data_IF_105913373007
#
_entry.id   IF_105913373007
#
_cell.length_a   1.000
_cell.length_b   1.000
_cell.length_c   1.000
_cell.angle_alpha   90.00
_cell.angle_beta   90.00
_cell.angle_gamma   90.00
#
_symmetry.space_group_name_H-M   'P 1'
#
loop_
_entity.id
_entity.type
_entity.pdbx_description
1 polymer ?
#
# COMPACT_ATOMS: atom_id res chain seq x y z
N UNK A 1 0.19 -40.01 -31.68
CA UNK A 1 0.93 -39.09 -31.27
C UNK A 1 0.63 -37.92 -32.05
N UNK A 2 0.93 -36.91 -31.98
CA UNK A 2 1.25 -35.68 -32.55
C UNK A 2 2.18 -35.45 -33.69
N UNK A 3 2.41 -35.88 -34.84
CA UNK A 3 3.64 -35.73 -35.57
C UNK A 3 4.60 -34.30 -35.08
N UNK A 4 5.60 -34.30 -34.70
CA UNK A 4 5.98 -32.73 -34.32
C UNK A 4 6.31 -32.34 -35.82
N UNK A 5 6.27 -31.53 -36.13
CA UNK A 5 6.51 -30.84 -37.12
C UNK A 5 7.70 -30.67 -37.06
N UNK A 6 8.91 -30.35 -38.27
CA UNK A 6 10.43 -30.14 -38.39
C UNK A 6 10.87 -28.57 -37.84
N UNK A 7 11.50 -28.66 -37.27
CA UNK A 7 12.42 -27.62 -37.02
C UNK A 7 12.18 -26.27 -38.04
N UNK A 8 12.03 -25.32 -37.81
CA UNK A 8 12.07 -24.43 -39.04
C UNK A 8 13.71 -23.70 -39.30
N UNK A 9 13.52 -23.09 -40.37
CA UNK A 9 14.86 -22.79 -40.51
C UNK A 9 16.03 -21.82 -39.57
N UNK A 10 15.12 -21.09 -38.77
CA UNK A 10 15.71 -20.21 -37.50
C UNK A 10 16.14 -21.12 -36.74
N UNK A 11 15.79 -22.19 -36.45
CA UNK A 11 15.73 -23.27 -35.08
C UNK A 11 17.58 -23.99 -35.74
N UNK A 12 18.09 -24.29 -37.20
CA UNK A 12 18.73 -24.75 -37.49
C UNK A 12 19.81 -23.90 -37.79
N UNK A 13 19.72 -22.46 -38.18
CA UNK A 13 20.69 -21.70 -38.44
C UNK A 13 21.28 -20.79 -37.05
N UNK A 14 20.48 -20.80 -35.61
CA UNK A 14 20.51 -20.11 -34.49
C UNK A 14 20.80 -21.51 -33.32
N UNK A 15 20.37 -21.95 -33.76
CA UNK A 15 20.05 -23.16 -32.58
C UNK A 15 21.00 -24.14 -32.68
N UNK A 16 21.35 -25.08 -31.20
CA UNK A 16 22.33 -26.11 -31.23
C UNK A 16 22.64 -27.46 -32.42
N UNK A 17 23.68 -27.29 -33.12
CA UNK A 17 23.80 -28.38 -33.88
C UNK A 17 24.99 -29.00 -33.66
N UNK A 18 25.42 -30.56 -34.22
CA UNK A 18 26.34 -30.72 -34.32
C UNK A 18 27.51 -30.23 -34.75
N UNK A 19 27.28 -28.49 -35.76
CA UNK A 19 28.17 -27.98 -36.25
C UNK A 19 28.76 -26.41 -35.79
N UNK A 20 27.77 -26.26 -35.32
CA UNK A 20 27.70 -24.75 -34.03
C UNK A 20 26.88 -24.75 -32.53
N UNK A 21 27.61 -24.36 -31.70
CA UNK A 21 26.79 -24.08 -30.74
C UNK A 21 25.27 -23.05 -31.03
N UNK A 22 24.65 -22.90 -29.98
CA UNK A 22 24.16 -21.90 -30.69
C UNK A 22 23.86 -20.63 -29.99
N UNK A 23 23.07 -19.68 -31.11
CA UNK A 23 23.45 -18.42 -30.69
C UNK A 23 22.52 -17.85 -30.07
N UNK A 24 22.76 -17.70 -29.07
CA UNK A 24 21.60 -17.57 -27.56
C UNK A 24 21.34 -16.10 -27.86
N UNK A 25 21.73 -15.33 -27.75
CA UNK A 25 21.90 -13.60 -28.53
C UNK A 25 20.77 -13.36 -29.32
N UNK A 26 20.98 -14.38 -30.54
CA UNK A 26 20.19 -13.76 -32.12
C UNK A 26 19.03 -14.73 -31.20
N UNK A 27 18.61 -15.82 -30.44
CA UNK A 27 17.64 -16.57 -30.42
C UNK A 27 16.81 -15.73 -29.30
N UNK A 28 17.82 -14.92 -28.44
CA UNK A 28 16.68 -14.16 -27.31
C UNK A 28 16.14 -12.95 -28.41
N UNK A 29 16.60 -12.44 -29.49
CA UNK A 29 16.46 -11.29 -29.53
C UNK A 29 15.31 -11.75 -30.87
N UNK A 30 14.95 -13.10 -31.21
CA UNK A 30 13.98 -13.67 -32.32
C UNK A 30 13.15 -14.17 -31.37
N UNK A 31 13.10 -14.05 -30.62
CA UNK A 31 11.88 -14.85 -29.06
C UNK A 31 11.39 -13.42 -28.36
N UNK A 32 11.57 -12.57 -28.49
CA UNK A 32 11.78 -11.37 -26.94
C UNK A 32 11.46 -10.30 -27.86
N UNK A 33 12.66 -9.69 -28.63
CA UNK A 33 13.17 -8.53 -29.20
C UNK A 33 11.81 -7.65 -29.46
N UNK A 34 10.80 -7.91 -30.41
CA UNK A 34 9.71 -6.86 -30.60
C UNK A 34 8.65 -7.49 -30.06
N UNK A 35 8.69 -7.81 -28.86
CA UNK A 35 7.48 -7.91 -28.31
C UNK A 35 6.90 -6.99 -27.38
N UNK A 36 6.27 -6.42 -28.17
CA UNK A 36 5.35 -5.27 -27.52
C UNK A 36 4.48 -5.11 -26.07
N UNK A 37 4.13 -6.18 -25.63
CA UNK A 37 3.50 -6.83 -24.53
C UNK A 37 4.62 -7.00 -23.65
N UNK A 38 5.41 -7.28 -24.17
CA UNK A 38 6.85 -7.19 -22.81
C UNK A 38 7.84 -5.72 -22.98
N UNK A 39 7.08 -4.45 -23.47
CA UNK A 39 7.92 -3.13 -23.80
C UNK A 39 8.93 -3.17 -24.45
N UNK A 40 9.02 -4.55 -25.01
CA UNK A 40 10.66 -4.45 -25.84
C UNK A 40 10.73 -3.69 -27.27
N UNK A 41 12.08 -2.97 -27.28
CA UNK A 41 11.79 -1.88 -28.49
C UNK A 41 12.59 -2.53 -29.63
N UNK A 42 12.70 -4.02 -29.83
CA UNK A 42 13.79 -4.39 -30.90
C UNK A 42 15.09 -4.44 -30.30
N UNK A 43 16.45 -4.03 -31.51
CA UNK A 43 17.56 -4.15 -30.97
C UNK A 43 18.33 -5.45 -30.07
N UNK A 44 18.39 -4.91 -29.19
CA UNK A 44 18.98 -6.18 -27.77
C UNK A 44 18.16 -6.68 -26.79
N UNK A 45 16.99 -5.86 -26.94
CA UNK A 45 16.52 -5.81 -25.82
C UNK A 45 15.92 -7.60 -25.36
N UNK A 46 15.46 -7.90 -26.40
CA UNK A 46 15.03 -9.51 -26.09
C UNK A 46 16.23 -10.40 -25.47
N UNK A 47 17.53 -9.75 -25.31
CA UNK A 47 18.67 -10.27 -24.74
C UNK A 47 18.82 -10.07 -23.53
N UNK A 48 19.11 -8.42 -23.39
CA UNK A 48 18.95 -7.86 -22.19
C UNK A 48 17.56 -8.08 -21.23
N UNK A 49 16.26 -8.59 -21.33
CA UNK A 49 15.39 -8.62 -20.38
C UNK A 49 15.14 -9.57 -20.99
N UNK A 50 15.84 -10.60 -21.03
CA UNK A 50 15.17 -12.52 -21.20
C UNK A 50 14.98 -12.81 -19.21
N UNK A 51 14.64 -13.70 -19.48
CA UNK A 51 14.02 -14.27 -18.41
C UNK A 51 15.04 -14.74 -17.32
N UNK A 52 15.00 -13.94 -16.01
CA UNK A 52 16.21 -13.88 -14.80
C UNK A 52 15.44 -14.15 -13.30
N UNK A 53 16.07 -14.04 -12.23
CA UNK A 53 15.76 -14.77 -11.32
C UNK A 53 14.57 -16.15 -10.97
N UNK A 54 14.08 -16.14 -9.32
CA UNK A 54 13.06 -17.55 -8.98
C UNK A 54 12.23 -17.76 -9.88
N UNK A 55 11.38 -15.97 -10.55
CA UNK A 55 9.66 -16.25 -11.31
C UNK A 55 10.64 -16.69 -12.71
N UNK A 56 11.71 -16.06 -13.03
CA UNK A 56 11.82 -15.54 -14.60
C UNK A 56 11.18 -14.02 -15.24
N UNK A 57 11.13 -12.91 -14.23
CA UNK A 57 11.37 -11.62 -14.85
C UNK A 57 11.14 -11.55 -16.38
N UNK A 58 10.78 -11.29 -16.88
CA UNK A 58 10.86 -11.36 -18.25
C UNK A 58 10.09 -9.55 -19.00
N UNK A 59 11.21 -9.06 -20.04
CA UNK A 59 10.62 -8.03 -21.17
C UNK A 59 11.31 -6.41 -20.26
N UNK A 60 11.21 -5.90 -20.70
CA UNK A 60 11.64 -4.22 -20.11
C UNK A 60 10.81 -3.50 -19.68
N UNK A 61 9.22 -3.99 -19.78
CA UNK A 61 8.47 -3.33 -18.87
C UNK A 61 8.42 -4.14 -17.39
N UNK A 62 8.11 -5.34 -17.13
CA UNK A 62 8.77 -6.36 -16.48
C UNK A 62 9.52 -5.83 -15.38
N UNK A 63 10.80 -5.38 -15.58
CA UNK A 63 11.69 -4.97 -15.52
C UNK A 63 11.68 -3.69 -14.66
N UNK A 64 11.36 -2.83 -15.47
CA UNK A 64 10.88 -1.20 -14.78
C UNK A 64 9.67 -1.84 -13.54
N UNK A 65 9.05 -2.73 -13.77
CA UNK A 65 7.87 -2.80 -12.50
C UNK A 65 8.60 -3.31 -11.24
N UNK A 66 9.32 -4.12 -11.61
CA UNK A 66 9.76 -5.03 -10.55
C UNK A 66 11.29 -4.11 -9.63
N UNK A 67 11.81 -3.01 -10.82
CA UNK A 67 12.71 -2.00 -10.45
C UNK A 67 11.29 -1.17 -9.13
N UNK A 68 10.80 -0.63 -9.51
CA UNK A 68 9.84 0.44 -8.63
C UNK A 68 9.37 -0.51 -7.39
N UNK A 69 9.04 -2.30 -7.35
CA UNK A 69 9.14 -2.50 -6.07
C UNK A 69 10.06 -2.60 -5.52
N UNK A 70 11.36 -2.77 -5.87
CA UNK A 70 12.83 -2.89 -5.04
C UNK A 70 12.96 -1.80 -4.52
N UNK A 71 12.56 -0.63 -5.37
CA UNK A 71 13.05 0.70 -4.53
C UNK A 71 11.93 1.24 -3.37
N UNK A 72 10.89 0.18 -3.85
CA UNK A 72 9.50 0.52 -2.75
C UNK A 72 10.10 -0.30 -1.40
N UNK A 73 10.24 -1.58 -1.73
CA UNK A 73 9.68 -2.81 -0.50
C UNK A 73 11.42 -2.74 0.33
N UNK A 74 13.03 -2.39 -1.06
CA UNK A 74 13.86 -2.48 -0.04
C UNK A 74 14.67 -1.94 -0.78
N UNK A 75 14.75 -0.17 -0.30
CA UNK A 75 15.57 1.23 -0.84
C UNK A 75 16.90 1.24 -0.47
N UNK A 76 17.32 0.10 0.93
CA UNK A 76 18.85 0.30 0.53
C UNK A 76 19.53 -0.98 -0.01
N UNK A 77 18.52 -1.73 -0.70
CA UNK A 77 19.33 -2.85 -1.53
C UNK A 77 20.33 -2.81 -2.57
N UNK A 78 20.72 -1.48 -2.88
CA UNK A 78 21.89 -0.93 -3.80
C UNK A 78 21.86 -1.64 -5.18
N UNK A 79 20.39 -2.46 -5.50
CA UNK A 79 20.64 -2.88 -6.41
C UNK A 79 19.63 -2.59 -7.62
N UNK A 80 20.19 -2.25 -8.77
CA UNK A 80 19.54 -1.81 -10.24
C UNK A 80 19.57 -2.86 -11.10
N UNK A 81 18.32 -3.41 -11.64
CA UNK A 81 18.15 -4.65 -12.27
C UNK A 81 18.15 -4.53 -13.98
N UNK A 82 18.40 -2.85 -14.32
CA UNK A 82 18.79 -2.17 -15.63
C UNK A 82 20.07 -2.55 -15.78
N UNK A 83 20.71 -2.08 -14.39
CA UNK A 83 22.49 -2.25 -14.45
C UNK A 83 23.04 -3.68 -14.89
N UNK A 84 22.13 -4.75 -14.44
CA UNK A 84 22.63 -5.82 -14.79
C UNK A 84 22.27 -6.86 -15.78
N UNK A 85 21.07 -6.09 -16.32
CA UNK A 85 20.64 -6.18 -17.40
C UNK A 85 21.43 -5.82 -19.10
N UNK A 86 21.86 -4.75 -18.79
CA UNK A 86 22.42 -4.37 -19.33
C UNK A 86 24.24 -5.17 -19.88
N UNK A 87 24.65 -4.91 -18.39
CA UNK A 87 26.30 -5.63 -18.38
C UNK A 87 26.09 -7.12 -18.34
N UNK A 88 24.83 -7.75 -18.97
CA UNK A 88 24.71 -8.88 -19.02
C UNK A 88 25.45 -9.89 -17.87
N UNK A 89 25.30 -9.09 -16.87
CA UNK A 89 26.10 -10.32 -15.53
C UNK A 89 24.20 -11.08 -15.04
N UNK A 90 24.31 -12.14 -14.85
CA UNK A 90 23.76 -13.06 -14.01
C UNK A 90 23.17 -12.56 -12.66
N UNK A 91 22.35 -13.05 -11.95
CA UNK A 91 22.22 -12.70 -11.00
C UNK A 91 22.55 -13.43 -9.86
N UNK A 92 22.73 -12.75 -8.76
CA UNK A 92 23.43 -13.64 -7.41
C UNK A 92 22.12 -14.22 -6.53
N UNK A 93 22.53 -15.29 -6.15
CA UNK A 93 21.46 -15.71 -4.98
C UNK A 93 20.39 -14.26 -4.36
N UNK A 94 21.06 -13.77 -3.54
CA UNK A 94 20.43 -12.59 -3.34
C UNK A 94 19.45 -11.84 -4.16
N UNK A 95 19.83 -11.34 -5.08
CA UNK A 95 19.34 -10.84 -5.76
C UNK A 95 18.14 -11.71 -7.39
N UNK A 96 18.48 -12.97 -7.05
CA UNK A 96 17.38 -13.64 -7.87
C UNK A 96 15.89 -13.78 -7.02
N UNK A 97 16.56 -13.79 -5.32
CA UNK A 97 15.33 -13.63 -4.11
C UNK A 97 14.52 -12.30 -4.31
N UNK A 98 15.50 -11.09 -4.38
CA UNK A 98 15.27 -10.03 -4.08
C UNK A 98 14.11 -10.02 -5.13
N UNK A 99 14.34 -10.44 -6.47
CA UNK A 99 13.51 -9.71 -7.53
C UNK A 99 12.23 -10.70 -7.81
N UNK A 100 12.23 -12.34 -7.05
CA UNK A 100 11.61 -12.74 -6.62
C UNK A 100 10.28 -12.06 -5.91
N UNK A 101 10.66 -11.79 -5.05
CA UNK A 101 9.86 -11.38 -3.64
C UNK A 101 9.47 -9.47 -4.05
N UNK A 102 9.77 -9.07 -5.23
CA UNK A 102 9.73 -7.70 -5.87
C UNK A 102 8.16 -8.34 -6.38
N UNK A 103 8.57 -9.53 -7.51
CA UNK A 103 7.45 -9.53 -8.68
C UNK A 103 5.89 -10.83 -7.42
N UNK A 104 6.49 -10.67 -6.36
CA UNK A 104 5.56 -10.76 -5.43
C UNK A 104 4.21 -10.30 -5.32
N UNK A 105 5.38 -8.99 -5.07
CA UNK A 105 4.62 -8.11 -4.05
C UNK A 105 3.75 -6.99 -5.42
N UNK A 106 4.45 -7.40 -6.80
CA UNK A 106 3.89 -6.48 -8.14
C UNK A 106 2.47 -6.85 -8.39
N UNK A 107 2.12 -8.15 -8.24
CA UNK A 107 1.15 -8.39 -8.33
C UNK A 107 0.30 -8.97 -7.48
N UNK A 108 0.52 -8.28 -6.19
CA UNK A 108 -0.05 -8.41 -4.92
C UNK A 108 -0.30 -9.96 -4.26
N UNK A 109 0.64 -11.29 -5.03
CA UNK A 109 -0.16 -12.53 -4.70
C UNK A 109 -0.31 -12.76 -3.02
N UNK A 110 0.52 -12.40 -1.91
CA UNK A 110 0.71 -11.92 -0.99
C UNK A 110 -1.07 -11.85 -0.29
N UNK A 111 -2.02 -11.36 -1.01
CA UNK A 111 -3.11 -10.52 -0.98
C UNK A 111 -4.79 -11.72 -0.79
N UNK A 112 -3.67 -13.08 -1.67
CA UNK A 112 -4.24 -14.37 -1.58
C UNK A 112 -3.81 -15.33 -0.86
N UNK A 113 -2.47 -15.25 -0.42
CA UNK A 113 -1.69 -15.95 0.34
C UNK A 113 -2.53 -16.20 1.81
N UNK A 114 -2.89 -14.91 2.23
CA UNK A 114 -3.11 -13.96 3.48
C UNK A 114 -4.77 -14.84 3.46
N UNK A 115 -5.50 -15.02 2.46
CA UNK A 115 -6.43 -16.03 2.21
C UNK A 115 -6.65 -17.69 2.75
N UNK A 116 -5.31 -17.93 2.95
CA UNK A 116 -5.01 -19.05 4.09
C UNK A 116 -5.64 -19.53 5.09
N UNK A 117 -6.55 -20.24 5.56
CA UNK A 117 -7.43 -20.77 6.44
C UNK A 117 -8.85 -20.70 6.17
N UNK A 118 -9.14 -19.46 5.28
CA UNK A 118 -10.30 -19.22 4.34
C UNK A 118 -10.63 -20.75 3.10
N UNK A 119 -9.30 -20.51 2.74
CA UNK A 119 -9.74 -21.42 1.57
C UNK A 119 -8.73 -22.79 2.15
N UNK A 120 -8.61 -23.94 1.09
CA UNK A 120 -7.69 -24.75 1.32
C UNK A 120 -6.59 -24.42 0.87
N UNK A 121 -5.20 -25.09 1.11
CA UNK A 121 -3.66 -24.99 1.13
C UNK A 121 -3.94 -25.21 -0.58
N UNK A 122 -4.43 -26.07 -0.88
CA UNK A 122 -4.66 -26.52 -2.74
C UNK A 122 -5.12 -25.01 -3.79
N UNK A 123 -6.11 -24.84 -2.76
CA UNK A 123 -6.90 -23.63 -3.30
C UNK A 123 -6.37 -21.98 -3.74
N UNK A 124 -5.01 -22.16 -2.61
CA UNK A 124 -4.20 -20.66 -2.79
C UNK A 124 -3.36 -21.03 -3.37
N UNK A 125 -2.97 -22.02 -3.46
CA UNK A 125 -1.66 -22.36 -4.42
C UNK A 125 -2.17 -22.10 -5.97
N UNK A 126 -3.47 -22.95 -5.89
CA UNK A 126 -3.51 -22.45 -7.74
C UNK A 126 -4.21 -21.01 -7.78
N UNK A 127 -4.63 -20.47 -7.08
CA UNK A 127 -4.78 -19.00 -6.80
C UNK A 127 -3.62 -18.32 -7.47
N UNK A 128 -2.76 -18.47 -6.84
CA UNK A 128 -0.85 -17.84 -7.25
C UNK A 128 -0.92 -18.32 -8.51
N UNK A 129 -0.75 -19.64 -8.60
CA UNK A 129 -0.77 -20.41 -10.10
C UNK A 129 -1.27 -19.16 -11.22
N UNK A 130 -3.07 -18.84 -10.86
CA UNK A 130 -3.77 -18.23 -11.62
C UNK A 130 -3.26 -16.28 -12.29
N UNK A 131 -2.50 -15.93 -10.89
CA UNK A 131 -2.12 -14.82 -10.99
C UNK A 131 -0.78 -14.41 -11.44
N UNK A 132 0.43 -15.38 -11.60
CA UNK A 132 1.35 -15.92 -12.18
C UNK A 132 1.49 -16.22 -13.48
N UNK A 133 0.63 -17.28 -13.60
CA UNK A 133 0.98 -17.47 -15.32
C UNK A 133 -0.44 -18.18 -15.64
N UNK A 134 -1.61 -17.45 -15.54
CA UNK A 134 -3.10 -18.09 -16.07
C UNK A 134 -2.36 -18.95 -17.52
N UNK A 135 -3.61 -19.75 -17.25
CA UNK A 135 -3.68 -20.64 -18.81
C UNK A 135 -2.36 -22.54 -17.94
N UNK A 136 -1.81 -21.84 -16.82
CA UNK A 136 -1.07 -23.24 -16.65
C UNK A 136 -1.87 -24.77 -16.56
N UNK A 137 -1.68 -26.05 -17.35
CA UNK A 137 -2.04 -26.69 -17.20
C UNK A 137 -2.12 -27.42 -16.21
N UNK A 138 -3.05 -27.97 -15.92
CA UNK A 138 -3.77 -28.94 -14.52
C UNK A 138 -2.72 -29.81 -14.01
N UNK A 139 -1.79 -30.62 -15.28
CA UNK A 139 -0.70 -31.34 -14.74
C UNK A 139 0.53 -30.84 -14.24
N UNK A 140 0.50 -29.34 -14.73
CA UNK A 140 1.69 -28.25 -13.82
C UNK A 140 1.02 -27.85 -12.35
N UNK A 141 -0.29 -27.48 -12.35
CA UNK A 141 -0.98 -27.16 -11.08
C UNK A 141 -0.82 -28.08 -10.17
N UNK A 142 -1.27 -29.11 -10.21
CA UNK A 142 -0.99 -30.39 -9.67
C UNK A 142 0.58 -31.05 -8.65
N UNK A 143 1.36 -30.67 -9.64
CA UNK A 143 2.96 -30.48 -9.39
C UNK A 143 3.08 -29.82 -8.36
N UNK A 144 2.83 -28.61 -8.81
CA UNK A 144 2.88 -27.01 -7.88
C UNK A 144 2.22 -27.63 -6.30
N UNK A 145 1.47 -28.19 -6.22
CA UNK A 145 0.77 -28.72 -5.00
C UNK A 145 1.26 -29.32 -4.08
N UNK A 146 1.88 -30.48 -5.11
CA UNK A 146 2.62 -31.58 -4.80
C UNK A 146 3.70 -30.81 -3.88
N UNK A 147 5.04 -30.21 -4.46
CA UNK A 147 5.78 -29.43 -3.93
C UNK A 147 5.65 -28.36 -2.84
N UNK A 148 4.13 -27.95 -2.97
CA UNK A 148 4.07 -27.10 -1.77
C UNK A 148 3.80 -27.99 -0.13
N UNK A 149 2.92 -29.19 -0.41
CA UNK A 149 2.47 -30.11 0.39
C UNK A 149 3.04 -31.10 0.98
N UNK A 150 3.64 -31.63 -0.26
CA UNK A 150 4.71 -33.17 -0.50
C UNK A 150 3.09 -33.96 -0.77
N UNK A 151 3.62 -35.40 -1.31
CA UNK A 151 2.87 -35.86 -2.32
C UNK A 151 3.22 -36.64 -3.39
N UNK A 152 2.42 -37.33 -4.41
CA UNK A 152 2.76 -37.58 -5.35
C UNK A 152 2.07 -36.78 -6.80
N UNK A 153 2.39 -36.79 -7.90
CA UNK A 153 1.57 -36.10 -9.20
C UNK A 153 2.31 -36.50 -10.59
N UNK A 154 1.70 -38.06 -10.87
CA UNK A 154 2.49 -38.73 -12.13
C UNK A 154 4.18 -39.28 -11.52
N UNK A 155 5.00 -38.95 -12.20
CA UNK A 155 6.16 -39.06 -11.80
C UNK A 155 6.85 -38.58 -10.70
N UNK A 156 6.20 -37.32 -10.46
CA UNK A 156 7.02 -36.55 -9.40
C UNK A 156 6.32 -36.96 -7.76
N UNK A 157 7.84 -36.83 -6.84
CA UNK A 157 6.90 -37.16 -5.42
C UNK A 157 7.77 -36.38 -4.72
N UNK A 158 7.39 -35.92 -3.70
CA UNK A 158 8.11 -35.04 -2.73
C UNK A 158 7.37 -35.79 -1.24
N UNK A 159 8.63 -35.83 -0.49
CA UNK A 159 8.49 -36.29 1.00
C UNK A 159 7.52 -35.24 1.85
N UNK A 160 6.61 -35.27 2.71
CA UNK A 160 6.06 -34.37 3.37
C UNK A 160 7.19 -33.14 4.10
N UNK A 161 8.51 -33.82 4.68
CA UNK A 161 8.70 -33.42 5.43
C UNK A 161 10.06 -32.10 4.63
N UNK A 162 9.79 -32.81 3.26
CA UNK A 162 11.14 -32.10 2.08
C UNK A 162 10.05 -31.19 1.13
N UNK A 163 8.74 -30.93 1.74
CA UNK A 163 7.47 -30.01 1.20
C UNK A 163 8.04 -28.82 1.29
N UNK A 164 7.59 -27.48 0.69
CA UNK A 164 7.73 -26.16 0.51
C UNK A 164 6.88 -25.70 1.91
N UNK A 165 6.10 -25.87 2.43
CA UNK A 165 5.18 -25.79 3.74
C UNK A 165 6.03 -25.74 4.84
N UNK A 166 6.87 -27.22 4.59
CA UNK A 166 7.31 -27.37 5.78
C UNK A 166 8.84 -27.12 5.71
N UNK A 167 9.62 -26.79 4.97
CA UNK A 167 10.56 -26.21 4.88
C UNK A 167 10.56 -24.81 5.05
N UNK A 168 9.74 -24.05 4.85
CA UNK A 168 9.37 -22.69 5.01
C UNK A 168 8.77 -22.42 6.42
N UNK A 169 8.63 -23.73 7.56
CA UNK A 169 8.01 -23.27 8.61
C UNK A 169 6.67 -22.59 8.43
N UNK A 170 5.73 -23.22 7.44
CA UNK A 170 4.37 -22.41 6.78
C UNK A 170 3.70 -22.39 8.46
N UNK A 171 3.61 -23.62 9.20
CA UNK A 171 2.86 -23.45 10.20
C UNK A 171 3.02 -22.90 11.42
N UNK A 172 4.15 -22.41 11.41
CA UNK A 172 4.89 -21.57 12.59
C UNK A 172 4.81 -19.65 12.45
N UNK A 173 4.41 -19.92 10.73
CA UNK A 173 3.79 -18.41 10.41
C UNK A 173 2.67 -17.96 11.19
N UNK A 174 2.60 -16.66 12.13
CA UNK A 174 1.36 -16.07 12.51
C UNK A 174 0.24 -16.04 11.22
N UNK A 175 -0.57 -16.64 11.54
CA UNK A 175 -1.88 -16.76 10.82
C UNK A 175 -2.30 -15.40 10.82
N UNK A 176 -2.92 -14.58 9.66
CA UNK A 176 -3.23 -13.14 9.54
C UNK A 176 -4.37 -13.30 10.20
N UNK A 177 -4.63 -12.96 11.17
CA UNK A 177 -5.83 -12.47 12.06
C UNK A 177 -4.96 -11.10 13.09
N UNK A 178 -3.45 -11.02 13.19
CA UNK A 178 -2.96 -9.44 13.16
C UNK A 178 -2.76 -9.06 11.98
N UNK A 179 -3.38 -7.71 11.88
CA UNK A 179 -3.31 -6.62 10.69
C UNK A 179 -2.03 -6.01 10.72
N UNK A 180 -1.63 -6.26 9.34
CA UNK A 180 -0.33 -5.36 9.34
C UNK A 180 -0.21 -4.34 10.34
N UNK A 181 0.83 -4.49 10.75
CA UNK A 181 0.94 -2.68 12.06
C UNK A 181 1.60 -2.12 10.96
N UNK A 182 1.18 -0.82 10.13
CA UNK A 182 1.45 0.02 9.48
C UNK A 182 2.11 1.46 10.59
N UNK A 183 1.63 1.21 11.88
CA UNK A 183 2.14 1.73 13.30
C UNK A 183 2.85 1.98 13.47
N UNK A 184 3.62 0.84 13.62
CA UNK A 184 4.77 -0.02 14.07
C UNK A 184 4.69 -0.04 15.70
N UNK A 185 3.50 -0.58 16.20
CA UNK A 185 3.33 -0.04 18.21
C UNK A 185 3.26 1.76 18.44
N UNK A 186 2.87 2.24 17.60
CA UNK A 186 2.89 3.66 17.72
C UNK A 186 0.99 3.74 18.43
N UNK A 187 0.45 5.07 17.87
CA UNK A 187 -0.49 5.12 18.85
C UNK A 187 -1.48 4.27 18.21
N UNK A 188 -2.24 3.70 18.80
CA UNK A 188 -3.07 2.27 18.20
C UNK A 188 -3.98 3.06 17.24
N UNK A 189 -4.68 3.78 17.59
CA UNK A 189 -5.82 4.27 16.63
C UNK A 189 -5.72 5.25 15.24
N UNK A 190 -4.14 5.09 15.24
CA UNK A 190 -3.58 5.35 14.08
C UNK A 190 -3.70 4.22 12.77
N UNK A 191 -3.58 3.06 13.64
CA UNK A 191 -3.36 1.38 12.39
C UNK A 191 -5.07 1.51 12.22
N UNK A 192 -5.49 1.64 12.97
CA UNK A 192 -7.28 1.59 12.39
C UNK A 192 -7.34 2.72 11.79
N UNK A 193 -6.86 4.04 11.65
CA UNK A 193 -7.09 5.16 10.56
C UNK A 193 -6.41 4.70 9.03
N UNK A 194 -5.18 4.00 9.43
CA UNK A 194 -4.35 3.62 8.07
C UNK A 194 -5.34 2.63 7.19
N UNK A 195 -5.97 1.50 8.05
CA UNK A 195 -6.53 0.61 7.61
C UNK A 195 -7.80 1.06 6.80
N UNK A 196 -8.21 2.05 7.06
CA UNK A 196 -9.40 2.92 6.59
C UNK A 196 -9.10 3.68 4.86
N UNK A 197 -7.38 4.55 5.30
CA UNK A 197 -7.26 4.94 3.95
C UNK A 197 -6.55 4.02 3.01
N UNK A 198 -5.88 2.68 3.18
CA UNK A 198 -5.56 1.47 2.72
C UNK A 198 -6.64 1.09 1.96
N UNK A 199 -8.16 1.31 3.08
CA UNK A 199 -9.24 0.74 1.69
C UNK A 199 -10.27 0.97 1.13
N UNK A 200 -9.86 2.52 1.53
CA UNK A 200 -11.04 3.17 1.18
C UNK A 200 -10.76 4.78 0.33
N UNK A 201 -9.33 4.85 0.70
CA UNK A 201 -8.92 6.23 0.75
C UNK A 201 -9.31 6.73 -1.54
N UNK A 202 -9.12 7.69 -1.26
CA UNK A 202 -9.80 8.41 -2.72
C UNK A 202 -10.88 8.19 -3.20
N UNK A 203 -11.77 6.93 -2.32
CA UNK A 203 -13.02 7.27 -2.92
C UNK A 203 -14.17 8.26 -2.42
N UNK A 204 -15.16 8.59 -3.22
CA UNK A 204 -15.97 10.00 -2.92
C UNK A 204 -17.03 9.50 -1.74
N UNK A 205 -17.42 9.92 -1.13
CA UNK A 205 -18.50 9.49 0.18
C UNK A 205 -19.77 8.81 -0.09
N UNK A 206 -20.15 9.13 -1.43
CA UNK A 206 -21.35 7.58 -1.91
C UNK A 206 -20.72 6.64 -1.94
N UNK A 207 -19.60 6.44 -2.34
CA UNK A 207 -19.46 5.21 -2.46
C UNK A 207 -18.57 4.35 -1.01
N UNK A 208 -18.52 5.09 0.03
CA UNK A 208 -18.51 4.47 1.29
C UNK A 208 -19.73 4.91 2.03
N UNK A 209 -20.88 5.15 1.78
CA UNK A 209 -21.87 5.61 2.25
C UNK A 209 -22.26 4.68 4.10
N UNK A 210 -22.33 3.53 3.38
CA UNK A 210 -22.58 2.33 4.30
C UNK A 210 -21.16 2.03 5.53
N UNK A 211 -19.85 2.48 5.18
CA UNK A 211 -19.12 2.82 5.77
C UNK A 211 -19.53 4.14 6.76
N UNK A 212 -19.74 5.04 6.38
CA UNK A 212 -19.78 6.14 6.93
C UNK A 212 -20.76 6.39 7.81
N UNK A 213 -21.80 5.17 7.81
CA UNK A 213 -22.69 5.37 9.20
C UNK A 213 -22.20 4.49 9.90
N UNK A 214 -21.18 3.73 9.94
CA UNK A 214 -20.52 3.30 11.24
C UNK A 214 -19.75 4.31 11.64
N UNK A 215 -18.59 5.52 11.39
CA UNK A 215 -18.32 6.56 11.59
C UNK A 215 -19.52 7.35 12.34
N UNK A 216 -20.96 7.65 11.87
CA UNK A 216 -21.53 8.46 12.55
C UNK A 216 -22.05 7.65 13.76
N UNK A 217 -22.53 6.35 13.82
CA UNK A 217 -22.74 5.70 14.87
C UNK A 217 -21.75 5.98 16.14
N UNK A 218 -20.54 5.48 15.93
CA UNK A 218 -19.72 6.02 16.80
C UNK A 218 -19.45 7.72 16.92
N UNK A 219 -19.85 8.42 16.61
CA UNK A 219 -19.75 10.41 16.77
C UNK A 219 -21.16 10.07 17.34
N UNK A 220 -22.02 9.44 17.81
CA UNK A 220 -23.42 9.93 18.33
C UNK A 220 -24.59 10.46 17.34
N UNK A 221 -24.28 10.15 15.97
CA UNK A 221 -25.04 10.33 14.87
C UNK A 221 -25.78 8.98 14.33
N UNK A 222 -26.37 8.23 14.93
CA UNK A 222 -26.54 6.97 14.34
C UNK A 222 -27.43 7.29 13.30
N UNK A 223 -27.66 6.52 12.26
CA UNK A 223 -28.48 6.81 10.85
C UNK A 223 -28.32 7.84 9.73
N UNK A 224 -27.29 8.63 10.06
CA UNK A 224 -26.69 9.59 9.42
C UNK A 224 -25.81 9.17 8.25
N UNK A 225 -25.74 9.60 6.97
CA UNK A 225 -25.05 9.02 5.96
C UNK A 225 -24.17 10.18 4.97
N UNK A 226 -23.78 9.84 4.07
CA UNK A 226 -22.71 10.87 3.25
C UNK A 226 -22.88 12.35 2.86
N UNK A 227 -24.10 12.46 3.33
CA UNK A 227 -24.77 14.13 4.00
C UNK A 227 -23.99 14.90 4.44
N UNK A 228 -23.81 14.23 6.04
CA UNK A 228 -22.98 14.59 6.93
C UNK A 228 -21.54 15.20 7.12
N UNK A 229 -21.26 16.06 7.21
CA UNK A 229 -19.56 16.35 7.41
C UNK A 229 -18.95 15.05 8.82
N UNK A 230 -18.14 14.37 8.83
CA UNK A 230 -18.05 12.93 9.38
C UNK A 230 -16.36 12.95 10.01
N UNK A 231 -15.61 14.42 10.11
CA UNK A 231 -14.36 14.32 10.60
C UNK A 231 -14.20 14.19 11.98
N UNK A 232 -15.15 14.33 13.08
CA UNK A 232 -15.44 14.28 14.11
C UNK A 232 -16.00 12.21 14.39
N UNK A 233 -16.64 12.37 13.53
CA UNK A 233 -17.26 10.84 13.69
C UNK A 233 -16.45 9.66 13.57
N UNK A 234 -15.31 10.16 12.47
CA UNK A 234 -14.15 9.21 11.86
C UNK A 234 -13.16 9.09 13.27
N UNK A 235 -12.91 10.24 13.75
CA UNK A 235 -11.47 9.83 15.03
C UNK A 235 -12.36 9.76 15.88
N UNK A 236 -13.68 10.00 15.92
CA UNK A 236 -13.98 8.52 17.39
C UNK A 236 -14.62 7.00 16.97
N UNK A 237 -14.62 7.24 15.76
CA UNK A 237 -14.28 5.50 15.50
C UNK A 237 -13.36 4.97 15.45
N UNK A 238 -12.33 5.66 14.87
CA UNK A 238 -10.92 5.17 15.24
C UNK A 238 -10.13 4.68 16.44
N UNK A 239 -11.03 5.90 17.47
CA UNK A 239 -10.30 5.02 18.87
C UNK A 239 -11.19 4.14 19.55
N UNK A 240 -12.40 4.79 19.33
CA UNK A 240 -13.31 3.08 19.66
C UNK A 240 -13.37 1.71 18.85
N UNK A 241 -12.54 1.71 17.72
CA UNK A 241 -12.39 0.45 17.19
C UNK A 241 -10.85 0.32 16.80
N UNK A 242 -9.78 0.63 18.10
CA UNK A 242 -8.56 0.31 18.54
C UNK A 242 -8.66 -0.66 19.37
N UNK A 243 -7.14 -1.45 18.92
CA UNK A 243 -6.84 -2.07 20.11
C UNK A 243 -5.62 -1.69 20.89
N UNK A 244 -5.51 -1.19 21.94
CA UNK A 244 -6.60 -1.21 22.92
C UNK A 244 -7.95 -0.10 22.06
N UNK A 245 -8.78 -0.09 23.21
CA UNK A 245 -10.03 0.96 22.86
C UNK A 245 -9.92 2.04 23.60
N UNK A 246 -9.77 3.33 22.94
CA UNK A 246 -9.92 4.12 23.64
C UNK A 246 -11.45 4.75 23.71
N UNK A 247 -11.72 5.71 24.98
CA UNK A 247 -12.85 6.54 25.42
C UNK A 247 -12.59 7.82 24.42
N UNK A 248 -13.92 8.35 23.66
CA UNK A 248 -13.74 9.12 22.22
C UNK A 248 -15.30 10.34 23.06
N UNK A 249 -14.83 11.30 22.65
CA UNK A 249 -15.72 12.28 22.44
C UNK A 249 -17.26 12.01 22.30
N UNK A 250 -17.33 11.01 21.66
CA UNK A 250 -18.90 10.07 20.67
C UNK A 250 -19.47 11.51 19.93
N UNK A 251 -19.14 12.32 19.58
CA UNK A 251 -19.38 13.19 18.70
C UNK A 251 -19.53 13.63 17.44
N UNK A 252 -20.14 13.95 16.59
CA UNK A 252 -20.02 14.40 15.31
C UNK A 252 -19.57 16.05 15.34
N UNK A 253 -19.42 16.57 16.45
CA UNK A 253 -18.89 17.80 16.20
C UNK A 253 -17.50 18.13 16.91
N UNK A 254 -16.85 18.65 15.54
CA UNK A 254 -15.59 18.69 15.75
C UNK A 254 -15.14 19.82 17.13
N UNK A 255 -16.10 20.87 17.29
CA UNK A 255 -16.07 21.82 18.44
C UNK A 255 -15.83 21.02 19.85
N UNK A 256 -16.55 19.70 20.36
CA UNK A 256 -16.25 19.13 21.33
C UNK A 256 -15.02 18.81 21.73
N UNK A 257 -14.28 18.37 20.95
CA UNK A 257 -13.05 17.74 21.14
C UNK A 257 -12.01 18.80 21.20
N UNK A 258 -12.46 19.83 21.76
CA UNK A 258 -11.39 20.85 22.34
C UNK A 258 -11.25 20.68 23.71
N UNK A 259 -12.51 20.42 24.41
CA UNK A 259 -12.74 20.59 25.68
C UNK A 259 -13.28 19.54 26.56
N UNK A 260 -13.34 18.07 25.68
CA UNK A 260 -14.00 16.92 26.40
C UNK A 260 -13.31 16.59 27.07
N UNK A 261 -14.28 15.82 28.19
CA UNK A 261 -13.26 15.09 29.56
C UNK A 261 -12.13 13.73 29.17
N UNK A 262 -12.46 12.98 27.71
CA UNK A 262 -11.83 12.15 27.44
C UNK A 262 -10.91 12.25 26.55
N UNK A 263 -10.69 13.62 26.33
CA UNK A 263 -8.81 14.03 25.77
C UNK A 263 -8.22 14.82 26.91
N UNK A 264 -7.32 15.10 26.31
CA UNK A 264 -6.28 16.11 27.34
C UNK A 264 -5.48 16.75 26.01
N UNK A 265 -4.98 18.03 26.81
CA UNK A 265 -3.97 18.74 25.81
C UNK A 265 -2.51 17.51 25.41
N UNK A 266 -1.90 17.91 24.26
CA UNK A 266 -0.46 17.07 24.54
C UNK A 266 0.58 18.08 22.97
N UNK A 267 1.50 17.78 23.04
CA UNK A 267 2.67 18.17 21.56
C UNK A 267 2.14 17.26 20.72
N UNK A 268 2.54 17.82 19.33
CA UNK A 268 2.20 17.22 18.35
C UNK A 268 2.98 15.76 17.68
N UNK A 269 2.44 14.56 17.86
CA UNK A 269 2.92 13.43 17.99
C UNK A 269 1.89 12.56 16.50
N UNK A 270 3.11 11.58 16.21
CA UNK A 270 2.12 10.82 15.28
C UNK A 270 0.79 10.28 16.01
N UNK A 271 -0.46 10.78 15.79
CA UNK A 271 -1.94 10.25 16.15
C UNK A 271 -2.55 11.06 16.84
N UNK A 272 -1.58 12.28 16.82
CA UNK A 272 -2.14 13.34 18.21
C UNK A 272 -3.44 13.54 16.89
N UNK A 273 -4.60 14.18 18.07
CA UNK A 273 -5.67 14.74 17.85
C UNK A 273 -5.29 16.49 17.19
N UNK A 274 -5.53 16.81 16.10
CA UNK A 274 -5.26 18.06 15.73
C UNK A 274 -6.82 18.88 15.78
N UNK A 275 -7.46 19.79 16.54
CA UNK A 275 -8.61 19.86 16.34
C UNK A 275 -8.81 21.67 16.09
N UNK A 276 -9.52 22.11 14.72
CA UNK A 276 -9.60 22.94 14.13
C UNK A 276 -11.05 24.00 14.23
N UNK A 277 -10.69 25.61 14.39
CA UNK A 277 -12.14 25.95 14.10
C UNK A 277 -11.87 26.48 12.63
N UNK A 278 -13.18 27.03 12.15
CA UNK A 278 -13.62 27.68 11.60
C UNK A 278 -13.45 28.94 12.06
N UNK A 279 -13.05 30.27 11.30
CA UNK A 279 -13.02 30.82 11.19
C UNK A 279 -13.16 32.72 10.37
N UNK A 280 -13.30 33.41 10.47
CA UNK A 280 -13.29 34.51 9.09
C UNK A 280 -11.53 35.05 8.94
N UNK A 281 -11.24 35.75 8.28
CA UNK A 281 -9.72 36.29 7.85
C UNK A 281 -9.18 36.97 9.07
N UNK A 282 -10.05 37.61 10.18
CA UNK A 282 -9.62 38.53 10.82
C UNK A 282 -9.34 37.43 12.38
N UNK A 283 -9.35 35.51 11.85
CA UNK A 283 -9.67 35.44 13.30
C UNK A 283 -10.61 34.77 13.91
N UNK A 284 -12.05 35.41 14.34
CA UNK A 284 -13.19 35.47 14.78
C UNK A 284 -13.54 33.91 14.29
N UNK A 285 -13.80 33.38 15.54
CA UNK A 285 -14.04 31.90 15.45
C UNK A 285 -15.89 31.86 15.08
N UNK A 286 -15.90 30.72 14.29
CA UNK A 286 -17.44 30.73 13.92
C UNK A 286 -17.51 29.00 15.18
N UNK A 287 -18.66 28.59 14.88
CA UNK A 287 -19.47 27.34 15.48
C UNK A 287 -18.84 25.80 15.04
N UNK A 288 -18.44 26.06 13.68
CA UNK A 288 -18.09 24.65 12.56
C UNK A 288 -16.51 24.82 12.64
N UNK A 289 -15.71 23.56 12.17
CA UNK A 289 -14.43 23.28 12.71
C UNK A 289 -14.16 21.63 12.03
N UNK A 290 -12.55 21.26 11.88
CA UNK A 290 -12.28 20.23 11.56
C UNK A 290 -11.49 19.71 12.63
N UNK A 291 -11.28 17.89 12.76
CA UNK A 291 -10.35 17.34 13.27
C UNK A 291 -9.99 16.40 12.64
N UNK A 292 -8.47 16.32 12.27
CA UNK A 292 -7.95 14.65 12.01
C UNK A 292 -6.73 14.59 12.98
N UNK A 293 -6.30 13.42 12.07
CA UNK A 293 -4.83 12.67 13.45
C UNK A 293 -3.80 13.16 12.20
N UNK A 294 -2.58 13.17 13.25
CA UNK A 294 -1.56 14.27 12.69
C UNK A 294 -0.85 12.58 12.12
N UNK A 295 -0.46 12.15 11.25
CA UNK A 295 0.79 11.61 10.11
C UNK A 295 1.81 11.60 9.84
N UNK A 296 2.30 12.97 9.45
CA UNK A 296 3.84 13.58 9.71
C UNK A 296 3.46 15.10 9.15
N UNK A 297 4.59 15.46 8.60
CA UNK A 297 5.18 16.98 8.79
C UNK A 297 5.77 16.86 7.52
N UNK A 298 5.73 17.71 6.60
CA UNK A 298 6.43 18.82 5.79
C UNK A 298 7.69 19.21 6.26
N UNK A 299 8.74 19.04 5.05
CA UNK A 299 10.44 19.36 5.66
C UNK A 299 10.61 21.12 5.59
N UNK A 300 8.88 21.90 5.14
CA UNK A 300 9.05 23.04 5.36
C UNK A 300 8.76 23.47 6.70
N UNK A 301 9.08 22.83 8.20
CA UNK A 301 8.80 22.79 9.12
C UNK A 301 7.23 23.28 9.93
N UNK A 302 6.49 24.08 9.55
CA UNK A 302 5.25 24.22 9.58
C UNK A 302 3.62 23.85 8.75
N UNK A 303 3.83 23.04 8.60
CA UNK A 303 2.97 21.89 7.87
C UNK A 303 3.00 20.67 8.50
N UNK A 304 2.05 20.16 9.24
CA UNK A 304 1.91 18.91 9.58
C UNK A 304 1.01 18.13 8.00
N UNK A 305 0.88 16.62 7.93
CA UNK A 305 0.08 15.54 7.38
C UNK A 305 -0.96 15.44 8.21
N UNK A 306 -2.22 15.79 7.78
CA UNK A 306 -3.35 15.32 8.87
C UNK A 306 -3.89 13.85 7.97
N UNK A 307 -4.25 13.18 8.48
CA UNK A 307 -5.26 11.88 8.00
C UNK A 307 -6.38 12.15 8.67
N UNK A 308 -7.22 12.28 7.39
CA UNK A 308 -8.99 12.39 8.21
C UNK A 308 -10.06 11.68 7.58
N UNK A 309 -11.31 11.59 7.79
CA UNK A 309 -12.44 11.08 6.97
C UNK A 309 -12.92 11.83 6.49
N UNK A 310 -12.96 13.16 5.78
CA UNK A 310 -13.89 14.16 5.06
C UNK A 310 -13.33 15.10 4.27
N UNK A 311 -11.93 15.00 3.93
CA UNK A 311 -11.42 16.31 3.31
C UNK A 311 -11.01 15.68 2.13
N UNK A 312 -11.62 17.10 1.17
CA UNK A 312 -12.01 16.82 -0.27
C UNK A 312 -13.33 15.83 -0.21
N UNK A 313 -13.67 15.39 1.11
CA UNK A 313 -15.34 14.50 0.91
C UNK A 313 -14.29 13.32 1.42
N UNK A 314 -13.05 12.65 1.10
CA UNK A 314 -12.42 11.39 0.76
C UNK A 314 -12.02 11.39 2.19
N UNK A 315 -11.76 10.19 2.65
CA UNK A 315 -10.22 9.66 3.57
C UNK A 315 -9.33 10.18 2.90
N UNK A 316 -8.67 10.40 3.17
CA UNK A 316 -6.82 11.36 2.33
C UNK A 316 -5.92 11.64 3.51
N UNK A 317 -4.64 11.61 3.33
CA UNK A 317 -3.78 12.67 3.57
C UNK A 317 -3.92 14.32 3.15
N UNK A 318 -3.69 15.10 3.98
CA UNK A 318 -3.79 16.50 3.11
C UNK A 318 -2.72 17.38 4.07
N UNK A 319 -2.11 17.82 3.20
CA UNK A 319 -1.18 19.15 3.69
C UNK A 319 -1.84 20.06 4.12
N UNK A 320 -2.29 20.42 4.43
CA UNK A 320 -3.38 22.20 4.30
C UNK A 320 -3.30 22.77 5.46
N UNK A 321 -2.78 22.48 6.40
CA UNK A 321 -2.90 22.86 7.75
C UNK A 321 -1.69 23.76 8.06
N UNK A 322 -2.05 24.88 8.81
CA UNK A 322 -1.23 25.66 9.76
C UNK A 322 -1.39 25.18 11.31
N UNK A 323 -0.32 24.68 11.66
CA UNK A 323 -0.18 24.29 13.15
C UNK A 323 0.81 25.23 14.10
N UNK A 324 0.99 26.68 13.88
CA UNK A 324 1.52 27.54 14.27
C UNK A 324 0.46 28.33 14.88
N UNK A 325 -0.89 28.33 14.76
CA UNK A 325 -2.03 28.95 15.58
C UNK A 325 -2.26 29.78 14.49
N UNK A 326 -1.60 30.47 13.25
CA UNK A 326 -2.03 31.47 12.41
C UNK A 326 -3.53 31.07 11.59
N UNK A 327 -3.91 31.85 11.50
CA UNK A 327 -5.50 31.89 10.32
C UNK A 327 -4.95 31.54 8.96
N UNK A 328 -4.75 30.10 8.56
CA UNK A 328 -5.19 29.84 7.09
C UNK A 328 -6.37 29.99 6.51
N UNK A 329 -6.40 30.40 4.92
CA UNK A 329 -7.36 29.86 3.58
C UNK A 329 -7.66 28.33 3.94
N UNK A 330 -8.71 27.96 3.74
CA UNK A 330 -9.02 26.71 3.53
C UNK A 330 -10.06 26.53 2.27
N UNK A 331 -11.10 26.86 2.15
CA UNK A 331 -11.83 27.27 1.21
C UNK A 331 -12.76 27.62 0.94
N UNK A 332 -13.54 27.57 -0.49
CA UNK A 332 -14.43 28.76 -0.72
C UNK A 332 -15.46 28.00 -0.99
N UNK A 333 -16.51 28.86 -0.13
CA UNK A 333 -18.55 28.09 -0.10
C UNK A 333 -18.74 29.44 -0.93
N UNK A 334 -19.99 28.92 -1.57
CA UNK A 334 -21.04 29.57 -2.24
C UNK A 334 -20.31 31.20 -2.30
N UNK A 335 -18.71 31.53 -2.64
CA UNK A 335 -18.45 32.81 -2.73
C UNK A 335 -17.92 33.45 -2.02
N UNK A 336 -17.90 32.31 -0.13
CA UNK A 336 -17.53 32.67 0.79
C UNK A 336 -16.32 31.98 1.19
N UNK A 337 -15.04 33.14 1.37
CA UNK A 337 -13.70 32.45 1.36
C UNK A 337 -14.10 31.88 3.55
N UNK A 338 -13.56 30.84 3.55
CA UNK A 338 -13.76 30.09 5.17
C UNK A 338 -12.22 30.04 5.57
N UNK A 339 -11.54 30.56 6.65
CA UNK A 339 -10.23 30.43 7.34
C UNK A 339 -10.47 29.25 8.06
N UNK A 340 -9.84 28.58 8.60
CA UNK A 340 -9.84 27.64 9.90
C UNK A 340 -8.18 28.71 10.82
N UNK A 341 -8.42 27.46 11.85
CA UNK A 341 -7.33 28.06 13.15
C UNK A 341 -6.85 27.36 13.65
N UNK A 342 -6.02 26.61 14.08
CA UNK A 342 -5.80 25.25 15.00
C UNK A 342 -6.20 25.44 16.53
N UNK A 343 -6.60 24.91 17.27
CA UNK A 343 -7.18 25.20 18.62
C UNK A 343 -5.79 24.41 19.57
N UNK A 344 -5.47 23.18 19.12
CA UNK A 344 -4.39 22.72 20.07
C UNK A 344 -4.77 20.86 19.42
N UNK A 345 -3.43 20.37 19.95
CA UNK A 345 -3.09 18.89 19.60
C UNK A 345 -3.60 18.54 20.93
N UNK A 346 -4.41 17.28 21.00
CA UNK A 346 -4.85 16.02 22.07
C UNK A 346 -4.44 14.89 21.88
N UNK A 347 -5.01 14.40 22.89
CA UNK A 347 -4.78 12.29 22.93
C UNK A 347 -5.97 12.37 23.52
N UNK A 348 -6.05 11.14 23.82
CA UNK A 348 -6.93 10.07 24.58
C UNK A 348 -6.39 10.30 26.00
N UNK A 349 -7.61 10.53 26.68
CA UNK A 349 -7.14 10.99 28.46
C UNK A 349 -6.14 9.85 29.05
N UNK A 350 -4.70 9.62 29.65
CA UNK A 350 -4.11 8.37 30.31
C UNK A 350 -3.36 7.67 29.22
N UNK A 351 -3.46 8.14 27.87
CA UNK A 351 -2.53 7.67 27.23
C UNK A 351 -1.17 8.02 27.28
N UNK A 352 -0.67 7.26 27.49
CA UNK A 352 1.23 7.94 27.71
C UNK A 352 2.06 7.88 26.24
N UNK A 353 2.36 8.92 25.45
CA UNK A 353 3.26 9.32 24.48
C UNK A 353 4.35 8.72 24.42
N UNK A 354 4.59 7.15 24.10
CA UNK A 354 6.13 7.04 24.11
C UNK A 354 6.96 7.38 23.11
N UNK A 355 8.22 7.72 23.18
CA UNK A 355 9.17 7.75 22.10
C UNK A 355 9.10 7.65 20.52
N UNK A 356 8.67 6.44 20.49
CA UNK A 356 8.36 5.92 19.05
C UNK A 356 6.80 6.67 18.45
N UNK A 357 6.24 7.21 19.48
CA UNK A 357 5.04 8.02 19.01
C UNK A 357 5.58 9.72 18.46
N UNK A 358 6.64 9.87 18.85
CA UNK A 358 6.98 11.30 18.68
C UNK A 358 7.36 11.05 16.67
N UNK A 359 7.21 12.27 16.34
CA UNK A 359 7.46 12.51 15.03
C UNK A 359 9.43 12.30 14.69
N UNK A 360 9.56 11.84 13.79
CA UNK A 360 10.78 11.30 13.11
C UNK A 360 11.27 11.22 11.93
N UNK A 361 12.33 10.86 11.49
CA UNK A 361 12.80 11.53 10.13
C UNK A 361 12.12 10.17 9.29
N UNK A 362 10.93 9.47 9.84
CA UNK A 362 10.36 8.70 8.87
C UNK A 362 9.35 9.39 8.50
N UNK A 363 8.64 10.26 9.56
CA UNK A 363 7.41 11.21 9.16
C UNK A 363 7.72 12.34 8.78
N UNK A 364 8.57 12.65 8.30
CA UNK A 364 8.73 13.92 7.38
C UNK A 364 9.27 13.57 5.92
N UNK A 365 8.22 14.55 5.06
CA UNK A 365 8.58 14.18 4.02
C UNK A 365 8.94 15.94 2.72
N UNK A 366 9.19 15.35 1.83
CA UNK A 366 9.52 16.85 1.11
C UNK A 366 8.42 17.35 0.10
N UNK A 367 7.20 16.20 0.20
CA UNK A 367 6.14 16.84 -0.87
C UNK A 367 4.89 15.71 -0.24
N UNK A 368 3.39 16.18 -0.24
CA UNK A 368 2.37 15.37 0.23
C UNK A 368 2.23 14.22 -0.80
N UNK A 369 3.19 13.92 -2.12
CA UNK A 369 3.14 13.32 -2.79
C UNK A 369 4.06 11.91 -2.34
N UNK A 370 5.11 12.01 -1.81
CA UNK A 370 6.15 10.96 -0.94
C UNK A 370 5.02 10.52 -0.02
N UNK A 371 4.26 10.94 0.85
CA UNK A 371 3.69 10.48 1.69
C UNK A 371 1.99 9.12 1.51
N UNK A 372 1.61 9.91 0.42
CA UNK A 372 0.71 9.01 -0.23
C UNK A 372 1.22 7.70 -1.16
N UNK A 373 2.50 8.19 -1.23
CA UNK A 373 2.82 7.08 -2.06
C UNK A 373 3.21 5.98 -1.08
N UNK A 374 3.75 6.22 -0.17
CA UNK A 374 3.75 5.13 1.53
C UNK A 374 2.80 4.74 1.16
N UNK A 375 1.15 4.85 1.50
CA UNK A 375 0.19 4.16 1.55
C UNK A 375 -0.66 3.80 0.06
N UNK A 376 0.34 4.34 -0.76
CA UNK A 376 -0.30 3.90 -2.45
C UNK A 376 -1.70 4.54 -3.12
N UNK A 377 -1.88 5.77 -2.46
CA UNK A 377 -2.67 6.72 -2.25
C UNK A 377 -2.29 7.90 -3.69
N UNK A 378 -3.28 8.32 -4.22
CA UNK A 378 -3.11 9.49 -5.60
C UNK A 378 -2.84 10.90 -4.71
N UNK A 379 -2.54 11.58 -4.54
CA UNK A 379 -2.17 12.99 -4.16
C UNK A 379 -3.48 13.73 -4.85
N UNK A 380 -4.31 14.33 -3.90
CA UNK A 380 -5.24 15.60 -4.39
C UNK A 380 -4.80 16.66 -4.45
N UNK A 381 -5.04 17.62 -6.12
CA UNK A 381 -4.88 18.99 -6.02
C UNK A 381 -5.87 19.94 -4.88
N UNK A 382 -5.13 20.44 -3.85
CA UNK A 382 -5.63 21.31 -3.00
C UNK A 382 -5.67 22.72 -3.45
N UNK A 383 -4.89 23.30 -4.03
CA UNK A 383 -4.11 24.33 -4.97
C UNK A 383 -6.17 25.81 -4.54
N UNK A 384 -7.05 25.24 -4.76
CA UNK A 384 -8.34 25.70 -4.82
C UNK A 384 -8.83 25.93 -3.08
N UNK A 385 -8.01 25.42 -2.61
CA UNK A 385 -8.69 25.11 -1.05
C UNK A 385 -9.12 24.08 -1.11
N UNK A 386 -9.34 22.98 0.23
CA UNK A 386 -9.96 21.89 0.76
C UNK A 386 -11.00 22.12 1.87
N UNK A 387 -12.30 21.57 1.31
CA UNK A 387 -13.38 21.66 2.39
C UNK A 387 -13.15 20.11 3.26
N UNK A 388 -13.40 20.50 4.66
CA UNK A 388 -13.87 19.39 5.46
C UNK A 388 -15.24 19.19 5.69
N UNK A 389 -15.69 19.91 4.97
CA UNK A 389 -17.09 20.24 5.40
C UNK A 389 -17.42 20.96 6.27
#
# INVERSE_FOLDING_TARGET
MKEKSPPNELAYQYGRTAQHPANQRKIAEIAYGNRKELGNQGGEDGWRFKGRGLLQITGRENYGKIQEQIDQQAPDSGFNVFTLAINEKGYTPYQAALTGMADWYKDKMYVKADETGKFSDDGIVENIIEILNPGTTELSKNKRKVWYRGGKEGKLSVAVENSTKVLFKVAECGKVDEPLSFSEGRAPWMETAIQEIINYGGKHEKAIDKRIREYHKAGGLSGSGSKIARCASFVSWCLENSTPKFESPHSASSSIFFNHSTLEPCEAFFGAIAVFSDCYSNGKMKGSGHVTLVYGRLLDKNTYIGLGGNQGNMITLSPNYKFDGSTFYSYTEKGVKIYKKLRGFFKPKGYVIKEEDKLNKNDEYATINEANKKLNQKTQDTSKGESSR
#
